data_IF_143390023274
#
_entry.id   IF_143390023274
#
_cell.length_a   1.000
_cell.length_b   1.000
_cell.length_c   1.000
_cell.angle_alpha   90.00
_cell.angle_beta   90.00
_cell.angle_gamma   90.00
#
_symmetry.space_group_name_H-M   'P 1'
#
loop_
_entity.id
_entity.type
_entity.pdbx_description
1 polymer ?
#
# COMPACT_ATOMS: atom_id res chain seq x y z
N UNK A 1 13.29 0.67 24.80
CA UNK A 1 13.39 -0.62 23.52
C UNK A 1 11.72 -0.36 23.31
N UNK A 2 11.54 0.43 22.67
CA UNK A 2 10.15 0.94 22.39
C UNK A 2 9.42 -0.66 21.60
N UNK A 3 8.65 -0.71 22.71
CA UNK A 3 7.58 -1.71 21.71
C UNK A 3 6.65 -1.20 20.48
N UNK A 4 7.43 -1.87 19.53
CA UNK A 4 6.72 -1.21 18.24
C UNK A 4 4.92 -1.78 18.56
N UNK A 5 4.06 -1.21 18.51
CA UNK A 5 2.93 -1.05 18.72
C UNK A 5 2.76 -1.62 17.55
N UNK A 6 1.86 -2.94 17.12
CA UNK A 6 1.55 -3.33 16.27
C UNK A 6 0.29 -2.76 16.21
N UNK A 7 -0.47 -1.41 16.06
CA UNK A 7 -1.36 -0.63 15.76
C UNK A 7 -1.32 -0.43 14.25
N UNK A 8 -2.56 -1.28 13.91
CA UNK A 8 -2.87 -0.87 12.77
C UNK A 8 -3.73 0.47 12.37
N UNK A 9 -3.48 1.09 11.13
CA UNK A 9 -4.77 2.46 11.35
C UNK A 9 -5.25 2.24 10.09
N UNK A 10 -6.30 3.65 10.00
CA UNK A 10 -6.86 3.55 8.91
C UNK A 10 -8.53 2.73 8.99
N UNK A 11 -8.93 2.32 7.58
CA UNK A 11 -10.33 1.18 7.44
C UNK A 11 -9.57 -0.31 6.98
N UNK A 12 -10.51 -0.98 7.46
CA UNK A 12 -10.42 -2.54 7.36
C UNK A 12 -10.79 -2.89 6.12
N UNK A 13 -9.68 -3.46 4.93
CA UNK A 13 -10.01 -3.09 3.52
C UNK A 13 -10.52 -5.02 3.49
N UNK A 14 -10.54 -5.42 4.30
CA UNK A 14 -11.04 -6.51 4.33
C UNK A 14 -13.17 -7.07 4.32
N UNK A 15 -13.15 -5.64 5.17
CA UNK A 15 -15.16 -5.97 5.30
C UNK A 15 -15.47 -4.51 3.90
N UNK A 16 -14.31 -4.15 3.20
CA UNK A 16 -14.45 -3.57 2.08
C UNK A 16 -14.09 -1.89 2.05
N UNK A 17 -14.14 -0.95 1.09
CA UNK A 17 -13.98 0.79 1.32
C UNK A 17 -14.19 1.05 -0.10
N UNK A 18 -14.81 2.33 -0.05
CA UNK A 18 -15.43 2.88 -1.05
C UNK A 18 -14.26 3.76 -1.77
N UNK A 19 -14.52 3.78 -3.41
CA UNK A 19 -13.61 3.95 -4.38
C UNK A 19 -13.29 5.38 -4.01
N UNK A 20 -14.76 6.07 -3.68
CA UNK A 20 -14.50 7.46 -3.51
C UNK A 20 -13.59 8.12 -2.93
N UNK A 21 -13.55 6.86 -1.84
CA UNK A 21 -12.65 7.84 -0.49
C UNK A 21 -10.89 7.68 -1.12
N UNK A 22 -10.79 7.22 -2.11
CA UNK A 22 -9.60 7.38 -3.01
C UNK A 22 -9.28 8.69 -3.48
N UNK A 23 -10.41 9.70 -3.88
CA UNK A 23 -10.21 10.67 -4.92
C UNK A 23 -9.93 11.89 -4.40
N UNK A 24 -9.89 11.96 -2.95
CA UNK A 24 -8.70 13.30 -2.45
C UNK A 24 -7.59 12.69 -2.07
N UNK A 25 -6.82 11.19 -2.70
CA UNK A 25 -5.56 10.96 -2.54
C UNK A 25 -5.43 9.49 -2.81
N UNK A 26 -4.65 9.38 -4.07
CA UNK A 26 -4.54 8.31 -5.15
C UNK A 26 -4.00 7.08 -4.31
N UNK A 27 -3.57 7.28 -3.29
CA UNK A 27 -3.52 5.88 -2.07
C UNK A 27 -3.74 6.67 -0.80
N UNK A 28 -4.69 5.54 -0.15
CA UNK A 28 -5.03 5.70 1.11
C UNK A 28 -4.12 4.17 1.87
N UNK A 29 -3.60 4.90 3.07
CA UNK A 29 -3.63 3.78 3.92
C UNK A 29 -4.47 3.57 4.82
N UNK A 30 -4.75 1.92 4.89
CA UNK A 30 -5.67 1.14 5.98
C UNK A 30 -5.03 -0.65 6.04
N UNK A 31 -5.53 -1.14 6.87
CA UNK A 31 -5.12 -2.46 6.75
C UNK A 31 -6.19 -3.66 6.11
N UNK A 32 -5.30 -4.68 6.47
CA UNK A 32 -5.57 -5.90 5.79
C UNK A 32 -4.68 -6.86 6.91
N UNK A 33 -5.62 -8.49 6.97
CA UNK A 33 -4.92 -9.16 7.73
C UNK A 33 -4.13 -9.27 8.84
N UNK A 34 -4.28 -8.23 9.86
CA UNK A 34 -3.53 -7.85 10.64
C UNK A 34 -1.82 -6.96 9.72
N UNK A 35 -2.23 -6.20 8.70
CA UNK A 35 -0.81 -5.60 8.44
C UNK A 35 -1.31 -4.63 7.87
N UNK A 36 -0.21 -3.06 7.61
CA UNK A 36 -0.78 -2.20 7.29
C UNK A 36 -0.51 -2.07 5.54
N UNK A 37 -1.75 -1.95 4.84
CA UNK A 37 -1.85 -1.79 3.59
C UNK A 37 -2.05 -0.72 2.83
N UNK A 38 -1.04 -0.18 1.94
CA UNK A 38 -1.61 1.09 0.84
C UNK A 38 -2.20 0.39 -0.39
N UNK A 39 -3.37 1.27 -0.28
CA UNK A 39 -3.80 1.09 -1.83
C UNK A 39 -3.69 2.36 -2.61
N UNK A 40 -3.99 2.00 -3.71
CA UNK A 40 -3.54 3.29 -4.58
C UNK A 40 -4.20 2.85 -5.66
N UNK A 41 -4.80 3.91 -6.91
CA UNK A 41 -5.56 4.21 -8.03
C UNK A 41 -5.12 4.89 -8.68
N UNK A 42 -4.96 4.29 -10.13
CA UNK A 42 -4.77 5.03 -11.30
C UNK A 42 -5.49 4.81 -12.32
N UNK A 43 -6.37 5.20 -12.43
CA UNK A 43 -7.41 5.51 -13.72
C UNK A 43 -8.28 4.59 -13.11
N UNK A 44 -8.72 3.08 -13.62
CA UNK A 44 -9.54 2.32 -13.38
C UNK A 44 -9.18 1.15 -12.45
N UNK A 45 -7.78 1.19 -12.01
CA UNK A 45 -6.75 0.22 -11.75
C UNK A 45 -6.56 0.74 -10.26
N UNK A 46 -6.66 -0.71 -9.21
CA UNK A 46 -6.24 -0.41 -8.25
C UNK A 46 -5.39 -1.99 -7.73
N UNK A 47 -4.60 -1.22 -6.72
CA UNK A 47 -3.09 -1.68 -6.49
C UNK A 47 -3.61 -2.10 -4.98
N UNK A 48 -2.69 -2.69 -4.47
CA UNK A 48 -2.40 -2.92 -3.10
C UNK A 48 -1.10 -3.77 -2.39
N UNK A 49 -0.27 -3.12 -2.23
CA UNK A 49 0.66 -3.27 -1.63
C UNK A 49 1.28 -2.64 -0.32
N UNK A 50 2.42 -3.25 0.41
CA UNK A 50 2.46 -3.00 1.99
C UNK A 50 2.66 -1.50 2.38
N UNK A 51 2.20 -1.03 3.52
CA UNK A 51 2.45 0.62 3.78
C UNK A 51 3.79 1.13 4.30
N UNK A 52 4.71 -0.29 4.49
CA UNK A 52 5.80 0.24 5.21
C UNK A 52 7.31 -0.14 4.51
N UNK A 53 7.79 1.21 4.16
CA UNK A 53 8.62 0.90 3.15
C UNK A 53 9.96 0.00 3.71
N UNK A 54 10.64 -1.10 2.89
CA UNK A 54 11.70 -2.06 3.40
C UNK A 54 12.77 -1.83 3.93
N UNK A 55 13.26 -0.44 3.52
CA UNK A 55 14.55 -0.20 3.82
C UNK A 55 14.78 0.04 5.30
N UNK A 56 14.13 1.30 5.84
CA UNK A 56 14.28 1.69 7.52
C UNK A 56 12.67 2.05 7.85
N UNK A 57 11.41 1.43 7.13
CA UNK A 57 9.89 1.49 7.52
C UNK A 57 9.30 2.75 7.70
N UNK A 58 10.03 3.63 6.39
CA UNK A 58 9.24 4.67 6.10
C UNK A 58 7.62 4.69 5.75
N UNK A 59 6.92 5.29 6.13
CA UNK A 59 5.71 5.61 5.54
C UNK A 59 4.89 6.00 4.01
N UNK A 60 4.89 4.86 3.35
CA UNK A 60 4.69 5.05 1.67
C UNK A 60 3.13 5.32 1.60
N UNK A 61 2.28 5.43 2.23
CA UNK A 61 1.31 6.65 2.09
C UNK A 61 1.41 7.98 2.31
N UNK A 62 2.49 7.88 3.16
CA UNK A 62 2.48 9.25 2.91
C UNK A 62 3.49 10.10 1.87
N UNK A 63 4.06 9.07 1.04
CA UNK A 63 5.30 9.33 -0.27
C UNK A 63 4.74 9.50 -1.21
N UNK A 64 5.39 9.98 -2.55
CA UNK A 64 5.01 10.52 -3.55
C UNK A 64 4.75 9.21 -4.92
N UNK A 65 3.38 9.30 -5.39
CA UNK A 65 2.68 8.27 -6.00
C UNK A 65 3.11 8.75 -7.57
N UNK A 66 3.84 8.21 -8.94
CA UNK A 66 4.29 8.58 -9.79
C UNK A 66 3.95 7.44 -10.84
N UNK A 67 3.02 7.59 -11.69
CA UNK A 67 2.28 6.53 -12.36
C UNK A 67 1.79 5.17 -11.88
N UNK A 68 2.39 4.07 -12.27
CA UNK A 68 2.70 2.98 -11.53
C UNK A 68 3.07 2.61 -9.93
N UNK A 69 3.64 3.46 -9.57
CA UNK A 69 4.86 3.57 -8.96
C UNK A 69 5.30 4.50 -7.36
N UNK A 70 5.55 4.20 -5.84
CA UNK A 70 5.39 5.06 -5.27
C UNK A 70 6.89 5.31 -4.39
N UNK A 71 6.93 6.27 -4.15
CA UNK A 71 8.37 6.81 -3.35
C UNK A 71 8.33 7.05 -2.37
N UNK A 72 9.05 6.34 -1.44
CA UNK A 72 9.11 6.38 -0.43
C UNK A 72 9.60 7.94 0.27
N UNK A 73 8.75 8.67 1.54
CA UNK A 73 9.22 10.40 1.91
C UNK A 73 10.49 10.25 2.50
N UNK A 74 11.09 9.23 3.21
CA UNK A 74 11.97 9.36 4.24
C UNK A 74 13.74 9.45 3.68
N UNK A 75 13.79 8.35 2.30
CA UNK A 75 15.07 8.51 1.54
C UNK A 75 14.45 8.16 0.25
N UNK A 76 13.45 8.38 -0.71
CA UNK A 76 13.03 8.03 -2.12
C UNK A 76 13.30 6.70 -2.71
N UNK A 77 13.43 5.60 -1.38
CA UNK A 77 12.81 4.65 -2.08
C UNK A 77 11.58 4.37 -2.90
N UNK A 78 11.85 3.57 -4.02
CA UNK A 78 10.98 3.19 -5.45
C UNK A 78 10.42 1.55 -5.13
N UNK A 79 9.38 1.85 -5.19
CA UNK A 79 8.47 0.63 -5.36
C UNK A 79 7.86 0.59 -6.62
N UNK A 80 7.44 -0.62 -7.52
CA UNK A 80 6.55 -0.94 -8.58
C UNK A 80 5.17 -0.81 -7.74
N UNK A 81 4.24 -0.06 -8.02
CA UNK A 81 2.54 -0.93 -7.08
C UNK A 81 2.01 -2.28 -7.61
N UNK A 82 2.15 -2.51 -8.99
CA UNK A 82 1.44 -3.78 -9.34
C UNK A 82 2.22 -5.07 -8.70
N UNK A 83 4.22 -4.75 -8.14
CA UNK A 83 4.71 -5.93 -7.80
C UNK A 83 5.25 -6.40 -6.23
N UNK A 84 5.56 -4.80 -5.83
CA UNK A 84 5.84 -4.54 -4.72
C UNK A 84 7.17 -4.81 -4.75
N UNK A 85 7.88 -4.83 -6.26
CA UNK A 85 9.12 -4.70 -6.48
C UNK A 85 10.11 -3.58 -5.85
N UNK A 86 11.20 -3.75 -5.57
CA UNK A 86 11.52 -2.59 -5.22
C UNK A 86 12.86 -2.20 -6.27
N UNK A 87 12.51 -1.52 -7.16
CA UNK A 87 12.88 -0.80 -8.43
C UNK A 87 14.18 -0.03 -8.45
N UNK A 88 14.33 1.10 -7.17
CA UNK A 88 15.32 1.86 -6.97
C UNK A 88 15.75 2.18 -5.67
N UNK A 89 17.44 1.96 -5.33
CA UNK A 89 17.85 1.82 -4.18
C UNK A 89 17.05 3.11 -3.16
N UNK A 90 17.03 2.89 -1.95
CA UNK A 90 17.56 2.50 -1.18
C UNK A 90 17.45 1.16 -0.29
N UNK A 91 16.10 0.65 -0.82
CA UNK A 91 15.38 -0.49 -0.73
C UNK A 91 15.86 -1.54 -1.17
N UNK A 92 16.14 -2.75 -0.78
CA UNK A 92 16.59 -3.79 -1.60
C UNK A 92 15.70 -5.09 -1.71
N UNK A 93 14.56 -4.77 -0.40
CA UNK A 93 13.72 -6.23 -0.47
C UNK A 93 12.15 -5.66 -1.25
N UNK A 94 11.22 -6.21 -1.83
CA UNK A 94 10.30 -5.68 -2.06
C UNK A 94 9.20 -6.00 -0.77
N UNK A 95 8.45 -4.64 -1.01
CA UNK A 95 6.83 -4.98 -0.27
C UNK A 95 5.80 -5.98 -0.63
N UNK A 96 5.03 -6.52 0.37
CA UNK A 96 3.87 -7.49 0.18
C UNK A 96 3.38 -6.79 -0.77
N UNK A 97 2.94 -7.59 -1.78
CA UNK A 97 1.65 -7.60 -2.45
C UNK A 97 0.14 -8.03 -1.82
N UNK A 98 -1.09 -7.60 -2.39
CA UNK A 98 -2.38 -8.17 -1.80
C UNK A 98 -3.14 -8.00 -3.11
N UNK A 99 -4.42 -9.24 -2.91
CA UNK A 99 -5.46 -9.48 -4.32
C UNK A 99 -6.30 -7.83 -3.63
N UNK A 100 -6.60 -7.65 -5.18
CA UNK A 100 -7.28 -6.38 -4.59
C UNK A 100 -8.83 -6.67 -5.70
N UNK A 101 -10.29 -6.74 -5.01
CA UNK A 101 -11.12 -6.72 -5.92
C UNK A 101 -12.13 -5.85 -5.85
N UNK A 102 -12.32 -5.20 -7.26
CA UNK A 102 -13.61 -3.93 -7.27
C UNK A 102 -14.79 -4.75 -7.06
N UNK A 103 -16.00 -4.42 -6.31
CA UNK A 103 -16.98 -5.15 -6.17
C UNK A 103 -18.00 -3.71 -6.50
N UNK A 104 -18.80 -3.32 -8.01
CA UNK A 104 -19.32 -1.96 -7.60
C UNK A 104 -18.73 -0.48 -7.61
N UNK A 105 -19.21 0.11 -6.06
CA UNK A 105 -18.16 1.57 -5.96
C UNK A 105 -17.69 0.73 -4.70
N UNK A 106 -17.21 0.08 -4.60
CA UNK A 106 -16.26 -1.01 -3.13
C UNK A 106 -15.35 -1.29 -3.77
N UNK A 107 -13.81 -1.35 -2.99
CA UNK A 107 -13.05 -2.37 -3.02
C UNK A 107 -12.80 -3.45 -2.14
N UNK A 108 -12.13 -4.16 -2.18
CA UNK A 108 -11.97 -5.36 -0.99
C UNK A 108 -10.33 -5.73 -1.41
N UNK A 109 -9.64 -5.92 -0.08
CA UNK A 109 -8.61 -6.42 -0.41
C UNK A 109 -9.08 -8.02 0.46
N UNK A 110 -8.40 -9.25 -0.51
CA UNK A 110 -8.98 -10.55 -0.36
C UNK A 110 -8.02 -11.55 -0.39
N UNK A 111 -7.00 -11.34 -0.69
CA UNK A 111 -5.35 -12.82 -0.07
C UNK A 111 -4.53 -11.52 -0.17
N UNK A 112 -3.10 -11.86 0.94
CA UNK A 112 -1.81 -11.79 0.19
C UNK A 112 -1.54 -12.25 -0.56
N UNK A 113 -0.62 -11.62 -2.00
CA UNK A 113 0.25 -12.52 -2.76
C UNK A 113 1.28 -13.11 -2.48
N UNK A 114 1.70 -14.28 -1.83
CA UNK A 114 3.21 -14.59 -1.68
C UNK A 114 3.84 -15.08 -3.00
N UNK A 115 4.64 -15.18 -2.95
CA UNK A 115 5.65 -14.69 -3.89
C UNK A 115 6.06 -16.08 -4.17
#
# INVERSE_FOLDING_TARGET
MAEASNEVHGPDFEKGCKIDELAGGKMLLGHAFGEQVLVARRGDELFAIGATCTHYGGPLAEGLMVDCTVRCPWHHAHFDLRTGEAIAAPALNNVPCYKIEKRGDQFFVTGKIDE
#
